data_IF_624471705956
#
_entry.id   IF_624471705956
#
_cell.length_a   1.000
_cell.length_b   1.000
_cell.length_c   1.000
_cell.angle_alpha   90.00
_cell.angle_beta   90.00
_cell.angle_gamma   90.00
#
_symmetry.space_group_name_H-M   'P 1'
#
loop_
_entity.id
_entity.type
_entity.pdbx_description
1 polymer ?
#
# COMPACT_ATOMS: atom_id res chain seq x y z
N UNK A 1 -26.31 9.97 6.69
CA UNK A 1 -24.67 9.78 7.31
C UNK A 1 -25.20 8.65 8.35
N UNK A 2 -24.31 7.32 7.78
CA UNK A 2 -24.33 5.91 8.07
C UNK A 2 -23.16 6.20 9.11
N UNK A 3 -23.29 6.38 10.41
CA UNK A 3 -22.56 6.77 11.48
C UNK A 3 -21.90 5.21 11.63
N UNK A 4 -22.07 4.06 11.80
CA UNK A 4 -21.44 2.99 11.74
C UNK A 4 -20.43 2.74 10.07
N UNK A 5 -20.20 3.51 8.92
CA UNK A 5 -19.22 3.19 8.07
C UNK A 5 -18.10 4.30 7.94
N UNK A 6 -18.75 5.49 8.89
CA UNK A 6 -17.87 6.06 9.67
C UNK A 6 -16.58 5.82 10.55
N UNK A 7 -17.48 5.25 11.17
CA UNK A 7 -16.37 4.22 12.50
C UNK A 7 -15.44 3.32 12.14
N UNK A 8 -16.12 2.54 11.15
CA UNK A 8 -15.25 1.22 10.31
C UNK A 8 -13.98 2.33 9.52
N UNK A 9 -14.71 3.07 8.74
CA UNK A 9 -13.77 3.77 8.23
C UNK A 9 -12.26 4.50 9.34
N UNK A 10 -12.43 5.17 10.33
CA UNK A 10 -11.78 5.62 11.23
C UNK A 10 -10.73 4.70 12.25
N UNK A 11 -11.61 3.35 12.13
CA UNK A 11 -10.71 2.36 12.78
C UNK A 11 -10.07 1.88 12.11
N UNK A 12 -10.22 1.52 10.63
CA UNK A 12 -9.33 0.60 9.58
C UNK A 12 -7.90 1.75 9.23
N UNK A 13 -8.54 3.44 9.79
CA UNK A 13 -6.63 4.33 9.22
C UNK A 13 -6.06 3.82 10.10
N UNK A 14 -6.89 4.03 11.36
CA UNK A 14 -6.12 3.92 12.98
C UNK A 14 -5.11 2.64 12.76
N UNK A 15 -6.15 1.67 12.32
CA UNK A 15 -4.84 -0.01 11.89
C UNK A 15 -4.12 0.25 10.92
N UNK A 16 -4.16 0.83 9.84
CA UNK A 16 -3.36 0.86 9.37
C UNK A 16 -2.47 1.82 9.87
N UNK A 17 -2.76 2.82 10.61
CA UNK A 17 -1.48 3.90 11.02
C UNK A 17 -0.55 2.62 11.92
N UNK A 18 -0.86 2.07 12.50
CA UNK A 18 -0.67 1.12 13.51
C UNK A 18 0.19 0.15 13.09
N UNK A 19 0.02 -0.63 11.39
CA UNK A 19 0.51 -1.60 11.23
C UNK A 19 1.87 -0.77 10.29
N UNK A 20 1.83 0.12 9.54
CA UNK A 20 2.59 0.91 9.17
C UNK A 20 4.07 1.64 10.38
N UNK A 21 3.41 1.99 11.69
CA UNK A 21 4.34 1.84 12.71
C UNK A 21 4.90 0.89 12.89
N UNK A 22 4.36 -0.84 13.14
CA UNK A 22 4.89 -2.11 13.47
C UNK A 22 6.31 -1.93 12.95
N UNK A 23 5.99 -2.23 11.15
CA UNK A 23 6.80 -2.09 10.02
C UNK A 23 8.18 -1.46 10.20
N UNK A 24 7.61 -0.31 10.43
CA UNK A 24 8.76 0.70 10.85
C UNK A 24 9.96 0.40 11.89
N UNK A 25 9.37 0.13 13.08
CA UNK A 25 10.01 -0.21 14.04
C UNK A 25 10.79 -1.56 13.63
N UNK A 26 10.49 -2.25 12.67
CA UNK A 26 10.88 -3.81 12.49
C UNK A 26 11.80 -3.48 11.42
N UNK A 27 12.34 -2.31 10.99
CA UNK A 27 13.27 -1.83 9.81
C UNK A 27 12.48 -2.58 9.16
N UNK A 28 11.92 -3.20 8.40
CA UNK A 28 11.48 -3.37 7.67
C UNK A 28 10.86 -2.92 6.26
N UNK A 29 10.80 -1.25 6.23
CA UNK A 29 10.35 -0.56 5.84
C UNK A 29 11.49 0.30 5.62
N UNK A 30 11.21 1.03 4.13
CA UNK A 30 12.47 2.30 4.02
C UNK A 30 11.75 3.69 4.71
N UNK A 31 12.68 4.48 5.39
CA UNK A 31 11.81 5.86 6.19
C UNK A 31 11.16 6.32 5.40
N UNK A 32 11.33 6.45 3.64
CA UNK A 32 10.50 6.78 2.52
C UNK A 32 9.10 6.26 2.31
N UNK A 33 9.22 4.97 2.79
CA UNK A 33 7.66 3.86 2.79
C UNK A 33 7.39 4.40 4.16
N UNK A 34 7.66 4.45 4.89
CA UNK A 34 7.41 4.53 6.71
C UNK A 34 6.39 5.93 6.61
N UNK A 35 6.91 7.12 5.81
CA UNK A 35 6.35 8.38 6.09
C UNK A 35 5.13 7.97 4.21
N UNK A 36 5.49 7.73 3.45
CA UNK A 36 4.07 7.42 2.21
C UNK A 36 2.79 6.76 3.13
N UNK A 37 3.07 5.87 3.72
CA UNK A 37 2.35 5.03 4.25
C UNK A 37 1.23 5.77 5.42
N UNK A 38 2.14 6.35 6.14
CA UNK A 38 1.86 7.09 7.54
C UNK A 38 0.92 8.32 6.80
N UNK A 39 1.25 9.01 6.21
CA UNK A 39 0.91 10.25 5.38
C UNK A 39 -0.67 9.86 4.71
N UNK A 40 -0.54 8.66 3.96
CA UNK A 40 -1.64 8.03 3.27
C UNK A 40 -2.62 7.71 4.32
N UNK A 41 -2.54 7.10 5.64
CA UNK A 41 -3.35 6.93 6.74
C UNK A 41 -3.81 8.14 7.26
N UNK A 42 -3.05 9.00 8.14
CA UNK A 42 -4.02 10.08 8.41
C UNK A 42 -4.41 10.80 7.14
N UNK A 43 -4.24 10.95 5.90
CA UNK A 43 -5.33 11.41 4.89
C UNK A 43 -6.60 10.88 4.59
N UNK A 44 -6.39 9.45 5.23
CA UNK A 44 -7.38 8.68 4.98
C UNK A 44 -8.58 8.34 5.87
N UNK A 45 -7.50 9.07 7.37
CA UNK A 45 -8.61 9.38 8.79
C UNK A 45 -9.09 10.84 8.75
N UNK A 46 -8.43 11.62 8.17
CA UNK A 46 -8.74 12.53 7.95
C UNK A 46 -10.21 13.38 6.96
N UNK A 47 -10.24 12.42 6.16
CA UNK A 47 -11.59 12.43 5.10
C UNK A 47 -12.45 11.30 5.52
N UNK A 48 -12.41 10.44 6.09
CA UNK A 48 -13.23 9.34 6.84
C UNK A 48 -13.98 10.84 8.11
N UNK A 49 -13.49 11.59 8.89
CA UNK A 49 -14.31 12.20 9.70
C UNK A 49 -14.73 13.90 9.13
N UNK A 50 -13.99 14.14 7.97
CA UNK A 50 -15.16 14.64 7.14
C UNK A 50 -15.26 14.77 6.14
N UNK A 51 -15.85 13.82 5.24
CA UNK A 51 -16.56 13.66 4.02
C UNK A 51 -17.07 14.64 3.26
N UNK A 52 -17.58 15.75 4.30
CA UNK A 52 -18.11 17.12 3.39
C UNK A 52 -16.65 17.36 2.43
N UNK A 53 -15.33 17.60 3.03
CA UNK A 53 -14.02 17.91 1.83
C UNK A 53 -14.18 17.43 0.40
N UNK A 54 -14.82 16.16 0.29
CA UNK A 54 -15.10 15.46 -0.75
C UNK A 54 -16.13 16.01 -1.96
N UNK A 55 -17.08 16.60 -1.09
CA UNK A 55 -18.69 17.09 -1.37
C UNK A 55 -18.17 17.84 -3.33
N UNK A 56 -17.07 18.81 -2.91
CA UNK A 56 -16.99 19.32 -4.24
C UNK A 56 -15.97 18.80 -5.57
N UNK A 57 -15.73 17.42 -4.77
CA UNK A 57 -15.03 16.54 -6.07
C UNK A 57 -15.69 15.29 -6.16
N UNK A 58 -17.19 14.98 -5.66
CA UNK A 58 -18.60 14.32 -5.81
C UNK A 58 -19.17 15.21 -7.10
N UNK A 59 -19.59 16.28 -6.81
CA UNK A 59 -20.65 17.49 -7.77
C UNK A 59 -19.86 16.99 -9.40
N UNK A 60 -18.37 17.35 -9.05
CA UNK A 60 -17.90 17.56 -10.21
C UNK A 60 -17.82 16.29 -10.84
N UNK A 61 -18.11 15.22 -10.37
CA UNK A 61 -17.73 13.82 -11.51
C UNK A 61 -19.11 12.77 -11.46
N UNK A 62 -20.34 13.85 -11.06
CA UNK A 62 -21.14 13.33 -11.27
C UNK A 62 -21.89 12.21 -10.17
N UNK A 63 -20.47 11.63 -9.21
CA UNK A 63 -21.27 10.46 -8.72
C UNK A 63 -22.02 10.55 -7.28
N UNK A 64 -22.95 9.91 -7.22
CA UNK A 64 -24.28 9.92 -6.79
C UNK A 64 -24.12 9.96 -4.93
N UNK A 65 -22.77 9.15 -4.94
CA UNK A 65 -22.51 9.35 -3.20
C UNK A 65 -21.06 9.42 -3.02
N UNK A 66 -20.36 10.06 -2.39
CA UNK A 66 -18.99 10.05 -1.96
C UNK A 66 -18.59 8.50 -1.60
N UNK A 67 -19.54 7.32 -0.83
CA UNK A 67 -18.96 6.28 -0.84
C UNK A 67 -18.49 5.72 -2.19
N UNK A 68 -19.11 5.93 -3.29
CA UNK A 68 -18.89 4.99 -4.45
C UNK A 68 -17.25 5.66 -4.79
N UNK A 69 -17.02 6.78 -4.51
CA UNK A 69 -15.86 7.82 -5.13
C UNK A 69 -14.71 6.57 -4.00
N UNK A 70 -15.02 6.44 -2.77
CA UNK A 70 -13.84 5.64 -1.76
C UNK A 70 -13.75 4.23 -2.59
N UNK A 71 -14.88 3.64 -2.91
CA UNK A 71 -14.84 2.58 -3.33
C UNK A 71 -14.20 2.52 -4.73
N UNK A 72 -14.41 3.32 -5.40
CA UNK A 72 -13.50 3.11 -7.05
C UNK A 72 -11.64 3.61 -6.66
N UNK A 73 -11.65 4.43 -5.73
CA UNK A 73 -10.38 4.94 -5.54
C UNK A 73 -9.24 3.74 -4.56
N UNK A 74 -10.32 3.12 -3.73
CA UNK A 74 -9.63 1.90 -3.06
C UNK A 74 -9.47 0.88 -3.64
N UNK A 75 -10.35 0.43 -4.52
CA UNK A 75 -9.78 -0.51 -5.80
C UNK A 75 -8.77 -0.12 -6.65
N UNK A 76 -8.73 1.02 -7.26
CA UNK A 76 -7.50 1.42 -8.18
C UNK A 76 -6.09 1.54 -7.31
N UNK A 77 -6.60 2.05 -5.66
CA UNK A 77 -4.95 1.83 -4.95
C UNK A 77 -4.49 0.32 -4.96
N UNK A 78 -5.62 -0.67 -4.62
CA UNK A 78 -5.18 -1.59 -4.07
C UNK A 78 -4.96 -2.37 -5.58
N UNK A 79 -5.39 -2.39 -6.70
CA UNK A 79 -4.43 -2.72 -8.10
C UNK A 79 -3.40 -2.21 -7.73
N UNK A 80 -2.96 -1.01 -7.92
CA UNK A 80 -1.94 -0.23 -7.85
C UNK A 80 -1.17 -0.74 -7.09
N UNK A 81 -1.29 -1.61 -6.41
CA UNK A 81 -0.25 -1.46 -4.91
C UNK A 81 -0.26 -3.52 -5.50
N UNK A 82 -1.18 -4.17 -5.79
CA UNK A 82 -1.16 -5.03 -6.12
C UNK A 82 -0.39 -5.37 -7.65
N UNK A 83 -0.02 -4.67 -8.37
CA UNK A 83 0.72 -4.86 -9.68
C UNK A 83 2.43 -3.98 -9.20
N UNK A 84 2.32 -3.16 -8.08
CA UNK A 84 3.85 -2.41 -7.70
C UNK A 84 4.06 -3.62 -7.11
N UNK A 85 4.16 -4.62 -6.23
CA UNK A 85 4.09 -5.48 -5.39
C UNK A 85 4.22 -6.59 -6.37
N UNK A 86 3.96 -7.22 -7.44
CA UNK A 86 3.88 -8.23 -8.09
C UNK A 86 5.41 -7.82 -9.24
N UNK A 87 5.56 -6.59 -9.28
CA UNK A 87 7.05 -6.26 -10.22
C UNK A 87 7.76 -5.68 -9.31
N UNK A 88 7.98 -5.46 -8.08
CA UNK A 88 8.92 -6.02 -6.95
C UNK A 88 9.58 -7.92 -6.66
N UNK A 89 8.43 -8.59 -6.84
CA UNK A 89 8.56 -9.85 -6.64
C UNK A 89 9.05 -10.52 -8.00
N UNK A 90 8.11 -9.88 -8.92
CA UNK A 90 9.24 -10.33 -10.40
C UNK A 90 10.40 -10.40 -10.73
N UNK A 91 10.97 -9.29 -10.05
CA UNK A 91 12.39 -8.39 -10.37
C UNK A 91 13.53 -9.28 -9.31
N UNK A 92 12.98 -9.78 -8.21
CA UNK A 92 13.55 -10.04 -6.92
C UNK A 92 13.54 -11.71 -7.31
N UNK A 93 12.61 -12.48 -7.88
CA UNK A 93 13.25 -13.62 -8.51
C UNK A 93 13.81 -13.70 -9.37
N UNK A 94 13.91 -13.11 -10.73
CA UNK A 94 14.88 -12.78 -11.70
C UNK A 94 16.37 -12.72 -10.87
N UNK A 95 16.43 -12.16 -10.13
CA UNK A 95 17.63 -11.49 -9.23
C UNK A 95 18.70 -12.87 -8.50
N UNK A 96 17.37 -13.31 -8.33
CA UNK A 96 17.91 -14.23 -7.07
C UNK A 96 18.23 -15.99 -8.01
N UNK A 97 17.60 -15.91 -9.47
CA UNK A 97 17.79 -17.14 -10.09
C UNK A 97 19.22 -16.70 -11.05
N UNK A 98 19.69 -15.39 -10.85
CA UNK A 98 21.47 -14.78 -11.68
C UNK A 98 21.52 -15.01 -10.74
N UNK A 99 21.46 -14.73 -9.22
CA UNK A 99 22.56 -15.08 -7.95
C UNK A 99 22.55 -16.59 -7.90
N UNK A 100 22.09 -17.51 -7.90
CA UNK A 100 21.95 -19.02 -7.84
C UNK A 100 22.99 -19.56 -9.03
N UNK A 101 22.83 -19.14 -10.41
CA UNK A 101 23.26 -19.26 -11.21
C UNK A 101 24.76 -18.85 -11.29
N UNK A 102 24.86 -17.84 -11.13
CA UNK A 102 26.95 -17.34 -10.98
C UNK A 102 27.11 -18.03 -9.30
N UNK A 103 26.57 -18.65 -8.64
CA UNK A 103 27.12 -19.40 -7.65
C UNK A 103 27.18 -20.46 -8.32
N UNK A 104 26.44 -21.60 -8.70
CA UNK A 104 26.74 -22.36 -9.48
C UNK A 104 27.43 -22.54 -10.34
N UNK A 105 27.96 -21.70 -11.22
CA UNK A 105 29.47 -21.82 -12.19
C UNK A 105 30.48 -21.51 -11.74
N UNK A 106 30.34 -20.53 -10.58
CA UNK A 106 31.74 -20.44 -9.77
C UNK A 106 32.06 -21.59 -8.80
N UNK A 107 30.90 -22.53 -7.99
CA UNK A 107 31.39 -23.71 -7.83
C UNK A 107 32.13 -24.75 -8.79
N UNK A 108 31.35 -24.67 -10.17
CA UNK A 108 32.28 -25.63 -10.90
C UNK A 108 33.41 -25.12 -11.53
N UNK A 109 33.36 -23.54 -11.66
CA UNK A 109 34.99 -23.31 -12.15
C UNK A 109 35.96 -23.33 -10.65
N UNK A 110 35.49 -23.10 -9.62
CA UNK A 110 36.68 -23.74 -8.44
C UNK A 110 37.37 -25.08 -7.90
N UNK A 111 36.63 -26.32 -9.05
CA UNK A 111 37.04 -27.90 -9.09
C UNK A 111 36.50 -28.05 -7.18
N UNK A 112 35.58 -27.08 -6.22
CA UNK A 112 34.93 -27.95 -5.09
C UNK A 112 33.41 -28.45 -5.25
N UNK A 113 33.78 -29.90 -5.17
CA UNK A 113 32.19 -30.37 -5.40
C UNK A 113 30.76 -29.75 -4.60
#
# INVERSE_FOLDING_TARGET
MIIGVQLLGVLFGLMMLYVTFIQHKRRELTFNEWGFWSLLSCVFIVFSLAPGLLDPLVESLEFGRTMDLFTIMGFMFLVGSLFYTYTIVRTDQKRFEELVRALAIRRVKRGKP
#
